data_IF_639130139481
#
_entry.id   IF_639130139481
#
_cell.length_a   1.000
_cell.length_b   1.000
_cell.length_c   1.000
_cell.angle_alpha   90.00
_cell.angle_beta   90.00
_cell.angle_gamma   90.00
#
_symmetry.space_group_name_H-M   'P 1'
#
loop_
_entity.id
_entity.type
_entity.pdbx_description
1 polymer ?
#
# COMPACT_ATOMS: atom_id res chain seq x y z
N UNK A 1 20.99 15.93 9.03
CA UNK A 1 22.07 15.51 8.46
C UNK A 1 22.68 14.04 8.88
N UNK A 2 22.06 13.53 9.78
CA UNK A 2 22.90 11.97 10.15
C UNK A 2 22.45 10.84 8.83
N UNK A 3 21.70 10.70 8.22
CA UNK A 3 21.26 10.13 7.25
C UNK A 3 22.31 10.76 5.92
N UNK A 4 22.60 11.86 5.82
CA UNK A 4 23.63 11.77 4.91
C UNK A 4 22.25 12.04 3.58
N UNK A 5 21.07 11.48 3.28
CA UNK A 5 19.77 11.92 2.51
C UNK A 5 19.21 12.86 2.52
N UNK A 6 19.64 14.10 3.08
CA UNK A 6 18.49 14.56 3.21
C UNK A 6 17.36 15.65 4.24
N UNK A 7 16.90 16.35 4.00
CA UNK A 7 15.93 16.20 5.72
C UNK A 7 14.45 15.24 5.31
N UNK A 8 14.40 14.37 4.40
CA UNK A 8 13.80 13.15 4.45
C UNK A 8 14.40 12.03 4.74
N UNK A 9 15.19 11.19 4.27
CA UNK A 9 16.55 10.65 5.04
C UNK A 9 16.27 10.35 6.27
N UNK A 10 16.75 12.28 6.91
CA UNK A 10 16.98 12.40 8.72
C UNK A 10 15.58 12.05 8.95
N UNK A 11 14.00 12.39 8.41
CA UNK A 11 12.69 11.66 9.31
C UNK A 11 12.72 10.29 9.33
N UNK A 12 12.96 9.92 8.43
CA UNK A 12 13.16 8.33 8.24
C UNK A 12 13.89 7.72 9.06
N UNK A 13 15.22 7.99 9.84
CA UNK A 13 15.68 7.84 10.52
C UNK A 13 14.80 8.18 12.01
N UNK A 14 14.29 9.31 12.07
CA UNK A 14 13.70 9.86 12.93
C UNK A 14 12.41 8.61 13.38
N UNK A 15 11.89 8.52 12.10
CA UNK A 15 10.78 7.42 12.47
C UNK A 15 11.10 5.95 13.31
N UNK A 16 12.54 5.55 12.59
CA UNK A 16 12.70 4.27 12.81
C UNK A 16 13.01 4.31 14.15
N UNK A 17 14.05 5.32 15.09
CA UNK A 17 14.21 5.41 16.01
C UNK A 17 12.93 5.51 17.19
N UNK A 18 12.35 5.98 16.63
CA UNK A 18 10.76 6.52 17.28
C UNK A 18 10.29 4.96 17.80
N UNK A 19 9.88 4.11 16.22
CA UNK A 19 9.65 2.84 16.74
C UNK A 19 10.81 2.00 17.93
N UNK A 20 12.09 1.82 17.77
CA UNK A 20 12.80 1.57 18.46
C UNK A 20 12.66 2.07 19.71
N UNK A 21 12.26 3.21 20.18
CA UNK A 21 11.70 3.52 21.64
C UNK A 21 10.98 3.03 22.22
N UNK A 22 9.26 3.20 21.46
CA UNK A 22 8.79 1.97 21.68
C UNK A 22 8.69 0.80 21.68
N UNK A 23 9.33 0.06 21.16
CA UNK A 23 10.05 -1.12 21.62
C UNK A 23 10.56 -1.27 22.86
N UNK A 24 11.48 -0.41 22.95
CA UNK A 24 11.96 -0.33 24.32
C UNK A 24 11.34 -0.44 25.36
N UNK A 25 10.26 0.89 25.25
CA UNK A 25 9.40 1.17 26.32
C UNK A 25 8.11 -0.32 26.89
N UNK A 26 8.27 -1.10 25.54
CA UNK A 26 7.05 -1.93 26.00
C UNK A 26 8.40 -3.46 26.52
N UNK A 27 9.55 -3.46 26.19
CA UNK A 27 10.06 -4.54 26.58
C UNK A 27 10.64 -4.22 28.42
N UNK A 28 10.90 -2.93 28.00
CA UNK A 28 11.12 -2.30 29.65
C UNK A 28 9.98 -2.64 31.25
N UNK A 29 8.52 -2.47 30.49
CA UNK A 29 7.62 -2.50 31.20
C UNK A 29 7.30 -3.89 31.30
N UNK A 30 7.73 -5.07 30.12
CA UNK A 30 7.51 -6.11 30.19
C UNK A 30 6.28 -6.96 29.51
N UNK A 31 5.96 -6.17 28.72
CA UNK A 31 4.61 -6.48 27.93
C UNK A 31 4.89 -7.05 26.31
N UNK A 32 5.93 -6.24 25.93
CA UNK A 32 6.20 -6.44 24.50
C UNK A 32 5.54 -8.07 24.02
N UNK A 33 6.00 -9.08 24.78
CA UNK A 33 5.51 -10.02 24.04
C UNK A 33 3.72 -10.44 24.41
N UNK A 34 3.40 -9.80 25.09
CA UNK A 34 1.76 -9.29 25.19
C UNK A 34 1.43 -8.27 24.31
N UNK A 35 2.03 -7.87 23.10
CA UNK A 35 1.39 -6.75 22.87
C UNK A 35 1.56 -7.01 20.92
N UNK A 36 0.17 -6.49 20.31
CA UNK A 36 0.35 -6.51 18.62
C UNK A 36 0.83 -5.52 18.56
N UNK A 37 2.18 -5.25 17.81
CA UNK A 37 2.55 -3.91 17.49
C UNK A 37 2.37 -4.03 15.66
N UNK A 38 1.86 -3.46 14.96
CA UNK A 38 1.87 -2.71 13.79
C UNK A 38 2.08 -1.44 13.20
N UNK A 39 3.22 -1.45 12.49
CA UNK A 39 4.17 -0.73 11.79
C UNK A 39 3.48 -0.62 10.33
N UNK A 40 2.73 0.38 9.15
CA UNK A 40 2.50 0.76 8.00
C UNK A 40 2.71 2.25 7.74
N UNK A 41 2.94 2.06 6.50
CA UNK A 41 3.01 3.66 5.95
C UNK A 41 1.34 4.15 5.46
N UNK A 42 0.96 5.19 5.51
CA UNK A 42 -0.71 5.56 5.05
C UNK A 42 -0.61 5.49 3.41
N UNK A 43 0.50 5.87 2.28
CA UNK A 43 0.61 6.11 1.66
C UNK A 43 2.43 5.31 1.14
N UNK A 44 2.14 5.22 -0.25
CA UNK A 44 3.45 5.39 -0.67
C UNK A 44 4.35 6.62 -0.54
N UNK A 45 5.76 6.05 -1.09
CA UNK A 45 6.57 7.67 -0.97
C UNK A 45 5.92 8.77 -1.93
N UNK A 46 6.06 10.26 -1.25
CA UNK A 46 5.95 11.36 -1.79
C UNK A 46 7.48 12.32 -1.61
N UNK A 47 7.93 12.82 -2.92
CA UNK A 47 9.00 13.83 -2.67
C UNK A 47 7.91 15.62 -3.39
N UNK A 48 9.11 16.25 -2.71
CA UNK A 48 8.61 17.61 -2.67
C UNK A 48 7.14 18.00 -2.77
N UNK A 49 6.12 17.56 -1.72
CA UNK A 49 5.00 17.27 -1.31
C UNK A 49 4.71 18.67 -1.02
N UNK A 50 4.37 19.94 -1.20
CA UNK A 50 4.25 21.33 -1.11
C UNK A 50 5.29 22.30 -0.92
N UNK A 51 6.41 21.62 -0.58
CA UNK A 51 7.88 22.17 -0.62
C UNK A 51 9.17 21.29 -0.51
N UNK A 52 10.47 21.76 -1.47
CA UNK A 52 11.10 21.57 -1.90
C UNK A 52 12.37 20.93 -0.13
N UNK A 53 12.46 19.54 -0.92
CA UNK A 53 12.76 18.81 0.64
C UNK A 53 14.24 17.62 0.04
N UNK A 54 14.17 18.47 -1.18
CA UNK A 54 16.06 18.47 -1.54
C UNK A 54 15.74 16.80 -1.91
N UNK A 55 15.23 16.13 -1.53
CA UNK A 55 15.26 14.57 -2.33
C UNK A 55 15.29 14.51 -3.46
N UNK A 56 15.18 14.92 -4.20
CA UNK A 56 15.26 14.85 -6.40
C UNK A 56 16.91 15.47 -6.45
N UNK A 57 17.30 15.98 -5.70
CA UNK A 57 18.68 17.10 -6.15
C UNK A 57 19.81 15.95 -5.69
N UNK A 58 19.22 15.00 -4.22
CA UNK A 58 20.04 14.57 -3.19
C UNK A 58 19.93 12.53 -3.79
N UNK A 59 19.05 12.47 -4.62
CA UNK A 59 18.41 10.74 -4.53
C UNK A 59 18.51 10.88 -6.25
N UNK A 60 18.66 11.58 -7.02
CA UNK A 60 18.33 11.74 -8.50
C UNK A 60 17.33 11.23 -9.02
N UNK A 61 16.99 11.66 -10.23
CA UNK A 61 15.32 11.16 -10.94
C UNK A 61 15.29 9.67 -11.17
N UNK A 62 15.99 8.86 -10.71
CA UNK A 62 16.44 7.30 -10.87
C UNK A 62 16.49 6.82 -9.81
N UNK A 63 15.50 6.97 -8.85
CA UNK A 63 15.04 6.48 -7.21
C UNK A 63 15.36 5.07 -7.03
N UNK A 64 16.02 4.16 -6.10
CA UNK A 64 15.56 3.05 -6.43
C UNK A 64 14.39 2.61 -4.74
N UNK A 65 13.69 2.52 -5.16
CA UNK A 65 12.21 2.23 -4.08
C UNK A 65 12.35 0.80 -4.19
N UNK A 66 12.85 -0.05 -4.16
CA UNK A 66 13.17 -1.23 -4.30
C UNK A 66 12.18 -1.70 -5.76
N UNK A 67 11.39 -2.87 -6.06
CA UNK A 67 10.53 -3.09 -7.19
C UNK A 67 9.91 -2.38 -7.66
N UNK A 68 9.20 -1.15 -6.58
CA UNK A 68 8.17 -0.06 -7.07
C UNK A 68 8.38 1.44 -7.49
N UNK A 69 9.97 1.65 -7.45
CA UNK A 69 10.45 2.81 -8.13
C UNK A 69 10.69 3.46 -9.21
N UNK A 70 10.78 4.43 -9.57
CA UNK A 70 10.88 4.92 -10.89
C UNK A 70 8.93 5.42 -11.53
N UNK A 71 8.31 4.56 -11.10
CA UNK A 71 6.55 4.90 -11.60
C UNK A 71 5.68 4.87 -10.15
N UNK A 72 5.20 6.19 -10.82
CA UNK A 72 4.52 6.57 -9.29
C UNK A 72 5.13 7.03 -8.03
N UNK A 73 3.99 7.07 -7.15
CA UNK A 73 4.38 7.34 -5.66
C UNK A 73 2.98 7.52 -5.29
N UNK A 74 3.00 8.58 -3.96
CA UNK A 74 1.69 8.77 -3.45
C UNK A 74 1.01 9.63 -4.36
N UNK A 75 -0.13 9.68 -4.80
CA UNK A 75 -1.54 10.21 -5.15
C UNK A 75 -1.76 9.59 -6.43
N UNK A 76 -0.78 8.33 -6.22
CA UNK A 76 -0.89 7.90 -7.99
C UNK A 76 -1.61 6.61 -7.83
N UNK A 77 -2.25 5.89 -8.83
CA UNK A 77 -2.89 4.41 -9.12
C UNK A 77 -1.99 3.32 -8.95
N UNK A 78 -0.36 3.31 -9.22
CA UNK A 78 0.18 2.68 -9.11
C UNK A 78 0.53 1.83 -7.89
N UNK A 79 1.65 0.70 -7.87
CA UNK A 79 1.75 0.02 -7.14
C UNK A 79 2.45 0.67 -5.81
N UNK A 80 3.57 1.76 -6.27
CA UNK A 80 4.27 2.87 -5.72
C UNK A 80 3.14 3.60 -4.75
N UNK A 81 2.38 3.76 -5.28
CA UNK A 81 1.39 4.79 -4.39
C UNK A 81 0.75 4.54 -3.82
N UNK A 82 0.08 2.89 -3.23
CA UNK A 82 -0.76 2.25 -3.08
C UNK A 82 -0.09 1.12 -2.50
N UNK A 83 1.01 0.10 -2.53
CA UNK A 83 1.32 -0.99 -1.88
C UNK A 83 2.24 -0.39 -0.81
N UNK A 84 2.26 -0.17 0.33
CA UNK A 84 2.45 0.19 1.60
C UNK A 84 3.78 -0.74 2.55
N UNK A 85 5.06 -0.37 2.87
CA UNK A 85 4.98 -1.38 4.11
C UNK A 85 4.12 -1.77 5.39
N UNK A 86 4.05 -2.80 5.11
CA UNK A 86 3.70 -3.28 6.43
C UNK A 86 3.46 -4.52 7.51
N UNK A 87 4.23 -4.80 8.78
CA UNK A 87 4.96 -5.57 8.90
C UNK A 87 4.01 -4.97 10.36
N UNK A 88 4.09 -6.66 11.06
CA UNK A 88 3.58 -7.09 12.63
C UNK A 88 4.10 -7.77 13.36
N UNK A 89 4.00 -7.36 14.55
CA UNK A 89 5.26 -8.11 15.64
C UNK A 89 4.15 -8.77 16.76
N UNK A 90 4.13 -9.59 16.81
CA UNK A 90 3.36 -10.10 17.96
C UNK A 90 4.17 -11.79 18.88
N UNK A 91 4.95 -11.58 19.34
CA UNK A 91 5.83 -12.15 19.99
C UNK A 91 5.93 -13.57 20.33
N UNK A 92 4.00 -13.66 21.17
CA UNK A 92 3.68 -14.68 21.52
C UNK A 92 2.86 -15.44 20.52
N UNK A 93 2.34 -15.10 19.19
CA UNK A 93 0.87 -15.58 18.49
C UNK A 93 1.72 -15.84 16.86
N UNK A 94 2.73 -14.49 16.65
CA UNK A 94 3.38 -14.05 15.38
C UNK A 94 4.81 -14.93 15.26
N UNK A 95 4.67 -16.21 14.08
CA UNK A 95 6.45 -16.46 13.94
C UNK A 95 6.65 -15.36 12.86
N UNK A 96 8.32 -15.26 12.72
CA UNK A 96 9.19 -14.43 12.12
C UNK A 96 8.68 -14.92 10.42
N UNK A 97 8.48 -14.46 9.78
CA UNK A 97 8.07 -14.75 8.08
C UNK A 97 7.63 -13.56 7.54
N UNK A 98 7.44 -13.54 5.74
CA UNK A 98 7.36 -12.74 5.18
C UNK A 98 5.65 -13.68 4.34
N UNK A 99 5.01 -12.53 4.22
CA UNK A 99 3.34 -13.17 3.44
C UNK A 99 3.01 -12.50 2.08
N UNK A 100 2.90 -13.02 0.99
CA UNK A 100 2.13 -12.58 0.26
C UNK A 100 0.55 -12.40 -0.35
N UNK A 101 0.46 -12.78 1.18
CA UNK A 101 -1.36 -12.63 0.97
C UNK A 101 -2.36 -11.31 1.08
N UNK A 102 -2.49 -10.95 0.60
CA UNK A 102 -3.16 -9.46 -0.45
C UNK A 102 -4.13 -9.61 1.46
N UNK A 103 -3.60 -7.86 1.33
CA UNK A 103 -3.95 -7.50 2.80
C UNK A 103 -4.56 -5.79 2.65
N UNK A 104 -5.59 -5.49 3.26
CA UNK A 104 -5.93 -3.61 2.96
C UNK A 104 -5.26 -3.35 4.32
N UNK A 105 -5.44 -2.06 5.10
CA UNK A 105 -5.86 -1.69 6.10
C UNK A 105 -7.20 -1.28 6.48
N UNK A 106 -8.57 -1.19 5.89
CA UNK A 106 -9.40 -1.57 6.13
C UNK A 106 -9.87 -2.33 6.56
N UNK A 107 -9.33 -3.38 6.40
CA UNK A 107 -9.09 -4.94 7.19
C UNK A 107 -9.19 -4.85 8.76
N UNK A 108 -8.44 -3.94 8.86
CA UNK A 108 -7.53 -4.05 10.29
C UNK A 108 -9.05 -3.54 11.15
N UNK A 109 -10.06 -3.03 11.15
CA UNK A 109 -11.21 -2.43 11.88
C UNK A 109 -11.74 -4.12 11.96
N UNK A 110 -12.46 -5.07 11.30
CA UNK A 110 -12.75 -5.88 11.66
C UNK A 110 -11.69 -7.35 12.01
N UNK A 111 -10.91 -7.11 11.56
CA UNK A 111 -9.53 -8.23 11.92
C UNK A 111 -9.73 -8.10 13.49
N UNK A 112 -9.62 -6.56 14.29
CA UNK A 112 -8.76 -6.15 15.41
C UNK A 112 -9.79 -6.29 16.47
N UNK A 113 -11.65 -6.10 15.98
CA UNK A 113 -12.32 -6.66 16.28
C UNK A 113 -12.51 -8.21 16.98
N UNK A 114 -12.24 -8.96 15.84
CA UNK A 114 -12.15 -10.32 16.15
C UNK A 114 -10.75 -10.69 16.99
N UNK A 115 -9.87 -9.87 16.99
CA UNK A 115 -8.95 -10.24 18.20
C UNK A 115 -9.64 -10.03 19.36
N UNK A 116 -10.06 -9.25 19.60
CA UNK A 116 -10.54 -8.96 21.18
C UNK A 116 -12.08 -9.59 21.16
N UNK A 117 -12.49 -10.51 20.29
CA UNK A 117 -13.28 -11.29 20.51
C UNK A 117 -14.69 -10.54 20.03
N UNK A 118 -14.97 -9.78 19.58
CA UNK A 118 -16.07 -8.56 19.12
C UNK A 118 -16.39 -9.36 17.79
N UNK A 119 -17.35 -9.00 17.34
CA UNK A 119 -18.32 -8.50 16.09
C UNK A 119 -18.23 -7.22 15.64
N UNK A 120 -18.00 -7.01 14.28
CA UNK A 120 -18.93 -5.49 13.84
C UNK A 120 -20.19 -5.42 13.67
N UNK A 121 -20.92 -4.45 14.29
CA UNK A 121 -22.12 -4.44 14.16
C UNK A 121 -22.19 -4.17 12.69
N UNK A 122 -23.55 -4.62 12.48
CA UNK A 122 -24.14 -4.51 11.24
C UNK A 122 -24.42 -3.44 10.99
N UNK A 123 -23.47 -3.15 9.20
CA UNK A 123 -23.62 -1.59 8.38
C UNK A 123 -22.45 -0.61 9.37
N UNK A 124 -21.87 -1.38 10.00
CA UNK A 124 -20.42 -0.49 10.01
C UNK A 124 -18.91 -0.80 9.39
N UNK A 125 -18.50 -0.34 8.99
CA UNK A 125 -17.23 -1.01 8.14
C UNK A 125 -17.54 -1.81 6.70
N UNK A 126 -18.58 -1.32 6.04
CA UNK A 126 -18.91 -2.38 5.16
C UNK A 126 -17.84 -2.86 4.21
N UNK A 127 -16.68 -2.31 4.29
CA UNK A 127 -15.51 -2.43 3.03
C UNK A 127 -14.62 -3.75 4.00
N UNK A 128 -15.00 -3.37 5.67
CA UNK A 128 -13.92 -4.34 6.38
C UNK A 128 -13.91 -5.63 6.22
N UNK A 129 -13.28 -6.60 5.98
CA UNK A 129 -13.23 -8.09 6.27
C UNK A 129 -12.28 -8.32 7.50
N UNK A 130 -12.83 -9.96 8.36
CA UNK A 130 -11.84 -10.31 8.84
C UNK A 130 -10.75 -11.40 8.28
N UNK A 131 -9.82 -10.89 8.30
CA UNK A 131 -8.95 -11.49 8.01
C UNK A 131 -7.31 -11.65 9.19
N UNK A 132 -7.79 -11.74 10.13
CA UNK A 132 -7.16 -12.12 11.81
C UNK A 132 -6.30 -12.84 11.32
N UNK A 133 -6.47 -14.52 10.86
CA UNK A 133 -5.61 -15.15 10.88
C UNK A 133 -4.72 -14.91 9.56
N UNK A 134 -5.35 -14.22 8.63
CA UNK A 134 -3.95 -13.92 7.85
C UNK A 134 -2.83 -12.53 8.54
N UNK A 135 -3.86 -11.50 9.29
CA UNK A 135 -2.86 -10.67 9.98
C UNK A 135 -1.78 -11.25 11.03
N UNK A 136 -2.27 -12.20 11.76
CA UNK A 136 -1.42 -13.63 12.66
C UNK A 136 -0.47 -13.97 11.90
N UNK A 137 -0.35 -14.42 10.78
CA UNK A 137 0.80 -15.32 9.89
C UNK A 137 0.20 -16.73 10.12
N UNK A 138 -0.80 -16.93 10.94
CA UNK A 138 -1.53 -18.43 10.74
C UNK A 138 -2.14 -19.02 9.46
N UNK A 139 -2.53 -18.35 7.98
CA UNK A 139 -2.79 -18.70 7.20
C UNK A 139 -2.38 -17.67 5.83
N UNK A 140 -2.38 -18.00 4.52
CA UNK A 140 -2.24 -17.43 3.53
C UNK A 140 -3.19 -17.14 2.85
N UNK A 141 -4.46 -16.72 3.20
CA UNK A 141 -5.75 -16.48 2.80
C UNK A 141 -5.78 -15.19 2.96
N UNK A 142 -5.43 -14.52 1.82
CA UNK A 142 -5.68 -12.22 1.90
C UNK A 142 -7.01 -12.72 0.77
N UNK A 143 -7.23 -10.67 0.58
CA UNK A 143 -8.45 -10.50 0.08
C UNK A 143 -8.48 -11.05 -1.77
N UNK A 144 -9.61 -11.39 -1.92
CA UNK A 144 -9.21 -11.62 -3.59
C UNK A 144 -9.28 -10.54 -4.35
N UNK A 145 -9.06 -9.48 -4.35
CA UNK A 145 -8.60 -8.29 -4.80
C UNK A 145 -8.55 -6.71 -3.83
N UNK A 146 -7.70 -6.26 -4.51
CA UNK A 146 -7.75 -4.96 -3.27
C UNK A 146 -8.31 -3.80 -4.63
N UNK A 147 -9.10 -2.73 -4.14
CA UNK A 147 -9.67 -1.54 -5.00
C UNK A 147 -8.56 -0.52 -3.62
N UNK A 148 -7.94 0.35 -4.67
CA UNK A 148 -7.24 1.76 -4.19
C UNK A 148 -7.41 2.76 -5.33
N UNK A 149 -7.17 4.38 -4.59
CA UNK A 149 -7.80 5.28 -5.11
C UNK A 149 -6.11 6.18 -5.02
N UNK A 150 -5.84 6.70 -6.49
CA UNK A 150 -4.81 7.67 -6.82
C UNK A 150 -5.36 8.67 -7.40
N UNK A 151 -6.25 9.19 -7.11
CA UNK A 151 -7.15 9.97 -8.28
C UNK A 151 -8.29 9.58 -8.83
N UNK A 152 -8.19 8.60 -9.89
CA UNK A 152 -9.21 7.21 -10.23
C UNK A 152 -8.86 6.16 -9.20
N UNK A 153 -9.68 4.98 -9.60
CA UNK A 153 -10.29 3.68 -9.20
C UNK A 153 -8.88 2.92 -9.28
N UNK A 154 -8.41 1.86 -8.88
CA UNK A 154 -7.61 0.78 -9.55
C UNK A 154 -8.38 -0.42 -8.67
N UNK A 155 -8.67 -1.23 -9.61
CA UNK A 155 -8.84 -2.80 -8.66
C UNK A 155 -7.18 -3.85 -9.21
N UNK A 156 -6.79 -4.64 -8.38
CA UNK A 156 -5.84 -5.17 -9.08
C UNK A 156 -6.39 -7.17 -8.16
N UNK A 157 -6.54 -8.12 -8.50
CA UNK A 157 -6.59 -8.94 -8.89
C UNK A 157 -5.78 -10.12 -9.32
N UNK A 158 -4.67 -10.96 -8.37
CA UNK A 158 -4.11 -11.60 -8.60
C UNK A 158 -2.70 -10.83 -9.37
N UNK A 159 -2.65 -11.47 -10.37
CA UNK A 159 -1.19 -10.82 -10.92
C UNK A 159 -1.74 -9.36 -11.80
N UNK A 160 -2.73 -9.27 -12.14
CA UNK A 160 -3.88 -8.11 -12.95
C UNK A 160 -4.05 -7.05 -12.41
N UNK A 161 -3.71 -5.58 -12.44
CA UNK A 161 -3.75 -4.84 -12.13
C UNK A 161 -4.63 -3.66 -13.30
N UNK A 162 -5.96 -3.08 -13.19
CA UNK A 162 -7.11 -2.37 -13.88
C UNK A 162 -6.54 -0.98 -13.48
N UNK A 163 -6.62 0.35 -13.78
CA UNK A 163 -6.76 1.52 -13.42
C UNK A 163 -8.31 2.01 -14.18
N UNK A 164 -8.94 2.73 -14.07
CA UNK A 164 -10.25 3.21 -14.80
C UNK A 164 -9.63 4.31 -15.26
N UNK A 165 -10.40 4.69 -16.47
CA UNK A 165 -9.88 6.66 -17.32
C UNK A 165 -10.58 6.79 -16.13
N UNK A 166 -9.70 8.38 -16.72
CA UNK A 166 -10.06 9.42 -15.99
C UNK A 166 -9.52 10.35 -16.52
N UNK A 167 -9.71 12.09 -16.14
CA UNK A 167 -9.53 13.15 -17.08
C UNK A 167 -8.65 14.13 -15.59
N UNK A 168 -7.98 13.29 -14.63
CA UNK A 168 -7.28 14.28 -13.93
C UNK A 168 -5.90 14.04 -14.38
N UNK A 169 -5.18 15.25 -14.23
CA UNK A 169 -3.43 15.78 -13.87
C UNK A 169 -2.94 14.60 -14.25
N UNK A 170 -2.05 14.14 -15.23
CA UNK A 170 -1.49 12.66 -15.32
C UNK A 170 0.06 13.13 -14.62
N UNK A 171 0.28 13.54 -14.71
CA UNK A 171 1.86 14.09 -13.94
C UNK A 171 1.39 15.19 -12.87
N UNK A 172 2.17 14.93 -11.15
CA UNK A 172 2.53 15.82 -10.59
C UNK A 172 2.96 16.75 -11.12
N UNK A 173 2.46 18.05 -10.53
CA UNK A 173 2.95 18.91 -10.89
C UNK A 173 4.73 19.46 -10.47
N UNK A 174 5.26 19.70 -9.70
CA UNK A 174 6.45 19.82 -9.04
C UNK A 174 7.80 18.78 -9.25
N UNK A 175 7.26 17.46 -9.35
CA UNK A 175 8.35 16.51 -9.49
C UNK A 175 8.25 15.43 -10.69
N UNK A 176 7.15 16.36 -11.89
CA UNK A 176 6.66 14.99 -12.74
C UNK A 176 6.45 13.64 -12.54
N UNK A 177 5.97 13.84 -11.54
CA UNK A 177 5.79 11.71 -11.26
C UNK A 177 4.28 11.36 -11.86
N UNK A 178 4.46 10.52 -12.78
CA UNK A 178 3.48 9.86 -13.21
C UNK A 178 2.39 9.08 -11.94
N UNK A 179 1.01 9.93 -12.17
CA UNK A 179 -0.12 9.97 -11.58
C UNK A 179 -1.01 8.17 -11.64
N UNK A 180 -0.76 8.07 -12.88
CA UNK A 180 -1.60 7.00 -13.67
C UNK A 180 -3.12 7.27 -13.82
N UNK A 181 -3.00 8.54 -14.33
CA UNK A 181 -4.99 9.36 -14.96
C UNK A 181 -4.20 9.21 -15.75
N UNK A 182 -5.05 8.61 -16.99
CA UNK A 182 -5.30 9.01 -18.05
C UNK A 182 -6.95 8.82 -18.76
N UNK A 183 -7.29 8.83 -19.92
CA UNK A 183 -8.32 8.71 -20.53
C UNK A 183 -8.63 7.52 -21.35
N UNK A 184 -7.57 6.70 -21.16
CA UNK A 184 -8.01 5.49 -21.74
C UNK A 184 -7.66 4.11 -20.66
N UNK A 185 -8.52 3.46 -20.45
CA UNK A 185 -8.13 2.30 -19.86
C UNK A 185 -6.53 1.70 -19.61
N UNK A 186 -6.56 1.15 -18.28
CA UNK A 186 -5.25 0.85 -18.36
C UNK A 186 -4.96 -0.55 -17.69
N UNK A 187 -4.12 -1.41 -18.35
CA UNK A 187 -4.40 -2.82 -17.94
C UNK A 187 -2.62 -3.21 -17.37
N UNK A 188 -2.42 -4.02 -16.10
CA UNK A 188 -0.86 -3.88 -16.21
C UNK A 188 -0.63 -5.44 -15.62
N UNK A 189 0.22 -6.22 -16.14
CA UNK A 189 0.79 -7.74 -15.54
C UNK A 189 1.92 -7.01 -14.58
N UNK A 190 1.20 -7.46 -13.39
CA UNK A 190 2.32 -7.24 -11.88
C UNK A 190 3.45 -8.60 -11.80
N UNK A 191 3.13 -9.04 -12.34
CA UNK A 191 4.25 -10.47 -12.33
C UNK A 191 5.40 -10.46 -13.36
N UNK A 192 4.95 -9.86 -14.44
CA UNK A 192 5.91 -9.51 -15.70
C UNK A 192 6.27 -8.18 -16.34
N UNK A 193 5.76 -7.36 -15.37
CA UNK A 193 6.00 -5.60 -15.42
C UNK A 193 5.74 -5.11 -13.84
N UNK A 194 6.14 -5.38 -13.03
CA UNK A 194 5.84 -5.08 -11.28
C UNK A 194 6.17 -3.71 -11.36
N UNK A 195 6.67 -2.16 -12.16
CA UNK A 195 7.11 -1.29 -12.23
C UNK A 195 5.94 -0.75 -13.44
N UNK A 196 4.61 -1.72 -13.78
CA UNK A 196 3.76 -0.90 -14.43
C UNK A 196 4.04 -0.11 -16.11
N UNK A 197 5.07 -0.46 -16.41
CA UNK A 197 5.45 0.10 -17.92
C UNK A 197 5.06 0.23 -18.82
N UNK A 198 3.83 -0.77 -18.88
CA UNK A 198 3.91 -1.30 -20.22
C UNK A 198 1.90 -1.30 -19.86
N UNK A 199 1.16 -0.52 -20.36
CA UNK A 199 -0.61 -0.69 -20.45
C UNK A 199 -0.68 -1.94 -21.74
N UNK A 200 -1.24 -2.95 -21.46
CA UNK A 200 -1.62 -3.97 -22.25
C UNK A 200 -2.87 -4.13 -22.43
N UNK A 201 -3.62 -3.19 -22.01
CA UNK A 201 -5.23 -3.10 -22.20
C UNK A 201 -5.67 -3.60 -23.22
N UNK A 202 -4.84 -3.40 -24.81
CA UNK A 202 -5.58 -3.76 -25.93
C UNK A 202 -5.37 -5.13 -26.49
N UNK A 203 -4.12 -5.75 -25.47
CA UNK A 203 -4.05 -7.40 -25.79
C UNK A 203 -4.93 -8.66 -24.97
N UNK A 204 -5.45 -7.80 -23.68
CA UNK A 204 -5.92 -8.78 -22.80
C UNK A 204 -7.61 -8.07 -22.82
N UNK A 205 -8.19 -7.86 -24.04
CA UNK A 205 -9.68 -7.09 -23.26
C UNK A 205 -10.54 -8.04 -22.66
N UNK A 206 -10.73 -9.16 -22.50
CA UNK A 206 -11.37 -9.79 -21.68
C UNK A 206 -10.82 -9.76 -20.11
N UNK A 207 -9.80 -9.73 -19.97
CA UNK A 207 -8.82 -9.17 -18.51
C UNK A 207 -9.59 -8.06 -18.20
N UNK A 208 -9.71 -6.77 -19.00
CA UNK A 208 -10.14 -5.14 -18.86
C UNK A 208 -11.81 -5.34 -18.60
N UNK A 209 -12.57 -6.62 -19.01
CA UNK A 209 -13.89 -6.58 -19.13
C UNK A 209 -14.21 -6.80 -17.72
N UNK A 210 -13.68 -8.18 -17.53
CA UNK A 210 -14.20 -8.57 -15.97
C UNK A 210 -13.46 -7.70 -14.58
N UNK A 211 -12.06 -7.16 -15.23
CA UNK A 211 -11.59 -6.01 -13.84
C UNK A 211 -12.90 -5.00 -13.89
N UNK A 212 -13.01 -4.64 -15.03
CA UNK A 212 -13.90 -3.51 -14.95
C UNK A 212 -15.54 -3.59 -14.34
N UNK A 213 -16.37 -4.83 -14.55
CA UNK A 213 -17.45 -5.36 -13.57
C UNK A 213 -17.10 -5.61 -12.48
N UNK A 214 -15.78 -6.07 -12.24
CA UNK A 214 -15.65 -6.06 -10.68
C UNK A 214 -15.37 -5.05 -9.86
N UNK A 215 -14.99 -3.87 -10.60
CA UNK A 215 -14.86 -2.83 -9.91
C UNK A 215 -16.11 -1.86 -9.91
N UNK A 216 -16.82 -1.94 -10.97
CA UNK A 216 -17.77 -0.98 -10.69
C UNK A 216 -19.32 -1.76 -9.92
N UNK A 217 -18.99 -3.13 -9.61
CA UNK A 217 -19.91 -3.55 -8.57
C UNK A 217 -19.39 -3.21 -7.37
N UNK A 218 -18.11 -2.88 -7.14
CA UNK A 218 -18.25 -2.05 -6.10
C UNK A 218 -17.54 -0.72 -5.58
N UNK A 219 -17.79 0.05 -6.55
CA UNK A 219 -18.62 1.46 -6.51
C UNK A 219 -19.93 1.55 -6.17
N UNK A 220 -20.29 0.61 -6.25
CA UNK A 220 -22.17 0.93 -6.30
C UNK A 220 -22.76 -0.13 -4.72
N UNK A 221 -21.67 -0.44 -3.90
CA UNK A 221 -21.78 -0.64 -2.58
C UNK A 221 -22.14 -0.11 -1.79
#
# INVERSE_FOLDING_TARGET
>A
GKSGMGYRGDVILQFDWTIGEIVKALKDNKIFDNTLLIVCSDNGPVIDDGYQDQAEALLGKHRPWGKFHNHGGKYSNYEAGTRVPFIVSYPKKVKRGVSDAAFSQIDLFASLAAFIGKSVPAGAATDSADYLNTLLGKDKKGRLYIVASGGSLSITVGRWKYVAPNNYNAYQPLTRTDLGNYPEERLYDLQEDPMELANVAKDYPDVVANLKTLLDKEKNK
#
